data_IF_624120752684
#
_entry.id   IF_624120752684
#
_cell.length_a   1.000
_cell.length_b   1.000
_cell.length_c   1.000
_cell.angle_alpha   90.00
_cell.angle_beta   90.00
_cell.angle_gamma   90.00
#
_symmetry.space_group_name_H-M   'P 1'
#
loop_
_entity.id
_entity.type
_entity.pdbx_description
1 polymer ?
#
# COMPACT_ATOMS: atom_id res chain seq x y z
N UNK A 1 -11.56 2.89 -17.52
CA UNK A 1 -10.59 2.03 -16.88
C UNK A 1 -11.26 1.81 -15.51
N UNK A 2 -11.42 0.00 -15.23
CA UNK A 2 -11.83 -0.02 -13.73
C UNK A 2 -10.76 0.37 -12.95
N UNK A 3 -11.44 0.83 -11.58
CA UNK A 3 -10.65 1.35 -10.37
C UNK A 3 -10.13 -0.26 -9.78
N UNK A 4 -9.40 0.29 -9.16
CA UNK A 4 -8.34 -1.07 -8.83
C UNK A 4 -9.77 -0.67 -7.23
N UNK A 5 -10.11 -2.36 -6.74
CA UNK A 5 -10.70 -2.69 -5.77
C UNK A 5 -9.22 -2.77 -4.32
N UNK A 6 -10.57 -2.56 -3.26
CA UNK A 6 -9.14 -2.52 -1.91
C UNK A 6 -8.38 -4.04 -1.85
N UNK A 7 -8.79 -4.96 -2.17
CA UNK A 7 -8.17 -6.50 -2.62
C UNK A 7 -6.71 -6.41 -3.52
N UNK A 8 -7.12 -5.84 -4.43
CA UNK A 8 -5.73 -5.73 -5.65
C UNK A 8 -4.66 -4.67 -5.09
N UNK A 9 -5.34 -3.65 -4.27
CA UNK A 9 -4.53 -2.10 -3.99
C UNK A 9 -3.46 -3.34 -2.95
N UNK A 10 -3.96 -4.28 -2.01
CA UNK A 10 -3.17 -5.10 -1.26
C UNK A 10 -2.30 -5.68 -1.59
N UNK A 11 -2.66 -6.27 -2.82
CA UNK A 11 -1.88 -7.07 -3.58
C UNK A 11 -0.55 -6.78 -4.10
N UNK A 12 -0.55 -5.50 -4.52
CA UNK A 12 0.23 -4.52 -4.97
C UNK A 12 1.33 -4.21 -4.05
N UNK A 13 0.73 -3.81 -2.80
CA UNK A 13 1.26 -3.60 -1.55
C UNK A 13 2.24 -4.63 -1.38
N UNK A 14 1.65 -5.92 -1.19
CA UNK A 14 2.43 -7.15 -0.92
C UNK A 14 3.41 -7.38 -2.09
N UNK A 15 2.93 -7.50 -3.20
CA UNK A 15 4.09 -7.73 -4.46
C UNK A 15 5.17 -6.71 -4.26
N UNK A 16 5.02 -5.21 -3.53
CA UNK A 16 6.14 -4.35 -3.52
C UNK A 16 6.99 -4.51 -2.10
N UNK A 17 6.81 -5.35 -1.56
CA UNK A 17 7.11 -5.65 0.10
C UNK A 17 7.03 -4.08 1.13
N UNK A 18 5.87 -3.82 0.52
CA UNK A 18 5.12 -2.81 1.03
C UNK A 18 4.30 -2.70 2.65
N UNK A 19 3.59 -3.63 2.31
CA UNK A 19 2.46 -4.58 3.61
C UNK A 19 3.22 -5.64 3.90
N UNK A 20 3.88 -5.59 5.68
CA UNK A 20 4.52 -6.03 6.33
C UNK A 20 3.62 -7.02 6.99
N UNK A 21 3.68 -8.11 7.29
CA UNK A 21 3.43 -8.67 9.12
C UNK A 21 4.07 -9.36 9.56
N UNK A 22 3.47 -8.66 10.63
CA UNK A 22 4.88 -9.47 12.22
C UNK A 22 4.10 -8.87 13.42
N UNK A 23 4.99 -8.32 14.48
CA UNK A 23 4.21 -7.26 15.61
C UNK A 23 4.98 -6.58 15.66
N UNK A 24 4.14 -4.65 15.68
CA UNK A 24 4.67 -3.62 15.51
C UNK A 24 4.27 -3.18 16.49
N UNK A 25 4.85 -2.05 16.65
CA UNK A 25 4.26 -1.11 17.61
C UNK A 25 4.49 -0.10 17.13
N UNK A 26 2.95 1.31 16.70
CA UNK A 26 2.72 1.89 15.67
C UNK A 26 3.36 3.42 16.30
N UNK A 27 3.56 4.62 15.85
CA UNK A 27 3.63 5.97 16.39
C UNK A 27 2.48 6.33 17.52
N UNK A 28 1.38 5.82 17.07
CA UNK A 28 0.53 5.83 18.01
C UNK A 28 0.80 5.30 19.48
N UNK A 29 1.33 4.50 19.77
CA UNK A 29 1.61 3.14 20.93
C UNK A 29 0.79 2.44 20.83
N UNK A 30 -0.38 2.24 19.56
CA UNK A 30 -1.11 0.94 19.47
C UNK A 30 -0.13 -0.30 18.89
N UNK A 31 -0.28 -1.69 19.03
CA UNK A 31 0.17 -2.71 18.51
C UNK A 31 -0.44 -2.94 17.69
N UNK A 32 -0.11 -3.65 16.18
CA UNK A 32 -0.50 -3.79 15.11
C UNK A 32 0.48 -5.04 14.55
N UNK A 33 -0.57 -6.26 13.66
CA UNK A 33 0.27 -7.48 13.42
C UNK A 33 0.66 -7.04 12.11
N UNK A 34 0.18 -5.71 11.31
CA UNK A 34 0.37 -5.30 10.22
C UNK A 34 1.33 -4.13 10.25
N UNK A 35 1.80 -3.67 9.47
CA UNK A 35 2.76 -2.24 9.03
C UNK A 35 3.09 -2.13 7.56
N UNK A 36 2.40 -0.59 7.16
CA UNK A 36 2.80 -0.41 5.51
C UNK A 36 3.91 0.42 5.67
N UNK A 37 4.85 -0.04 4.28
CA UNK A 37 6.01 0.69 4.23
C UNK A 37 6.27 1.18 2.94
N UNK A 38 5.18 2.70 2.66
CA UNK A 38 5.03 3.32 1.27
C UNK A 38 6.52 3.41 0.34
N UNK A 39 7.63 3.38 1.35
CA UNK A 39 9.04 3.49 0.55
C UNK A 39 9.02 2.84 -0.38
N UNK A 40 8.79 1.38 -0.28
CA UNK A 40 9.12 0.03 -1.08
C UNK A 40 8.18 -0.20 -1.82
N UNK A 41 6.65 0.51 -2.19
CA UNK A 41 6.44 0.77 -3.44
C UNK A 41 6.91 1.92 -3.77
N UNK A 42 6.93 2.88 -3.44
CA UNK A 42 8.23 3.81 -4.01
C UNK A 42 9.01 3.73 -5.10
N UNK A 43 10.10 2.72 -4.31
CA UNK A 43 11.21 2.03 -5.17
C UNK A 43 10.71 1.42 -6.67
N UNK A 44 9.24 1.10 -6.72
CA UNK A 44 8.74 0.42 -8.33
C UNK A 44 7.91 1.36 -9.16
N UNK A 45 8.48 2.11 -10.03
CA UNK A 45 7.46 3.21 -10.55
C UNK A 45 6.33 2.72 -11.29
N UNK A 46 6.27 1.30 -11.68
CA UNK A 46 5.09 0.64 -12.55
C UNK A 46 4.01 0.37 -11.54
N UNK A 47 4.25 -0.02 -10.28
CA UNK A 47 3.53 -0.71 -9.51
C UNK A 47 2.81 0.91 -8.63
N UNK A 48 4.11 2.12 -8.10
CA UNK A 48 3.43 3.25 -7.95
C UNK A 48 2.45 3.48 -8.87
N UNK A 49 3.05 4.24 -10.13
CA UNK A 49 1.86 4.46 -10.93
C UNK A 49 0.00 3.70 -10.94
N UNK A 50 0.30 2.83 -10.81
CA UNK A 50 -1.11 2.24 -10.68
C UNK A 50 -1.91 2.28 -9.47
N UNK A 51 -0.74 2.51 -8.11
CA UNK A 51 -1.60 3.13 -7.48
C UNK A 51 -2.40 4.30 -7.36
N UNK A 52 -0.89 5.14 -7.80
CA UNK A 52 -1.41 6.59 -7.57
C UNK A 52 -2.45 6.73 -8.90
N UNK A 53 -2.65 6.51 -9.45
CA UNK A 53 -3.64 6.84 -10.77
C UNK A 53 -4.93 6.85 -9.84
N UNK A 54 -4.99 5.13 -9.27
CA UNK A 54 -6.41 4.54 -8.36
C UNK A 54 -6.71 5.51 -7.12
N UNK A 55 -5.64 6.39 -6.43
CA UNK A 55 -5.96 7.09 -5.80
C UNK A 55 -6.38 8.13 -5.82
N UNK A 56 -6.00 8.94 -7.33
CA UNK A 56 -6.16 10.38 -8.07
C UNK A 56 -7.66 10.21 -8.00
N UNK A 57 -8.01 8.61 -8.95
CA UNK A 57 -9.56 8.70 -9.29
C UNK A 57 -10.78 8.85 -8.16
N UNK A 58 -9.96 8.38 -6.92
CA UNK A 58 -10.97 8.65 -5.66
C UNK A 58 -11.18 9.92 -5.26
N UNK A 59 -10.12 10.62 -5.45
CA UNK A 59 -10.33 11.91 -4.65
C UNK A 59 -10.61 13.31 -5.25
N UNK A 60 -10.71 12.75 -7.07
CA UNK A 60 -11.77 13.23 -7.91
C UNK A 60 -12.88 13.48 -7.86
#
# INVERSE_FOLDING_TARGET
MAALTEREILELFRKSGALLSGHFLLSSGLHSPKYVQCARLLQHPALAERVCRALAARAA
#
